data_IF_016966757571
#
_entry.id   IF_016966757571
#
_cell.length_a   1.000
_cell.length_b   1.000
_cell.length_c   1.000
_cell.angle_alpha   90.00
_cell.angle_beta   90.00
_cell.angle_gamma   90.00
#
_symmetry.space_group_name_H-M   'P 1'
#
loop_
_entity.id
_entity.type
_entity.pdbx_description
1 polymer ?
#
# COMPACT_ATOMS: atom_id res chain seq x y z
N UNK A 1 15.16 2.66 -11.54
CA UNK A 1 15.77 0.97 -11.56
C UNK A 1 16.73 1.00 -10.89
N UNK A 2 16.93 -0.05 -10.25
CA UNK A 2 17.97 -0.75 -9.77
C UNK A 2 19.24 -1.51 -10.83
N UNK A 3 20.46 -1.36 -10.62
CA UNK A 3 20.98 -1.75 -11.57
C UNK A 3 21.79 -3.22 -10.80
N UNK A 4 21.73 -3.65 -9.51
CA UNK A 4 21.79 -4.89 -8.53
C UNK A 4 21.01 -6.02 -9.42
N UNK A 5 21.56 -7.03 -9.31
CA UNK A 5 21.07 -7.70 -10.23
C UNK A 5 21.53 -9.39 -9.21
N UNK A 6 20.64 -9.66 -8.20
CA UNK A 6 20.88 -10.89 -7.30
C UNK A 6 21.11 -11.94 -7.80
N UNK A 7 22.25 -12.81 -7.27
CA UNK A 7 22.32 -14.43 -7.53
C UNK A 7 21.17 -15.00 -7.24
N UNK A 8 20.57 -16.08 -7.64
CA UNK A 8 19.85 -17.16 -7.17
C UNK A 8 20.05 -17.56 -5.61
N UNK A 9 21.35 -17.68 -5.12
CA UNK A 9 21.58 -18.14 -4.23
C UNK A 9 21.86 -17.11 -2.73
N UNK A 10 21.94 -15.80 -3.33
CA UNK A 10 21.48 -15.08 -2.30
C UNK A 10 20.70 -14.70 -1.85
N UNK A 11 19.51 -14.85 -2.97
CA UNK A 11 18.15 -14.84 -2.65
C UNK A 11 17.48 -15.87 -2.15
N UNK A 12 18.01 -17.39 -2.12
CA UNK A 12 17.51 -18.43 -1.28
C UNK A 12 18.11 -18.29 -0.20
N UNK A 13 19.46 -17.83 0.08
CA UNK A 13 20.33 -17.30 1.60
C UNK A 13 19.27 -16.44 2.21
N UNK A 14 18.67 -15.26 1.66
CA UNK A 14 18.05 -14.38 2.31
C UNK A 14 16.28 -14.61 3.14
N UNK A 15 16.07 -15.75 2.19
CA UNK A 15 14.92 -16.74 2.78
C UNK A 15 15.14 -17.38 4.13
N UNK A 16 15.96 -18.26 3.75
CA UNK A 16 16.64 -19.21 4.43
C UNK A 16 16.71 -18.52 6.20
N UNK A 17 18.06 -17.37 5.71
CA UNK A 17 17.64 -16.34 6.84
C UNK A 17 16.66 -15.91 7.38
N UNK A 18 15.39 -15.33 6.93
CA UNK A 18 13.97 -14.34 7.50
C UNK A 18 13.14 -15.97 7.97
N UNK A 19 13.50 -17.33 7.21
CA UNK A 19 12.82 -18.62 8.20
C UNK A 19 13.05 -19.02 9.68
N UNK A 20 14.67 -19.06 9.35
CA UNK A 20 15.51 -19.29 10.52
C UNK A 20 15.42 -18.44 12.02
N UNK A 21 15.53 -16.99 12.17
CA UNK A 21 15.53 -15.71 12.77
C UNK A 21 14.08 -15.90 13.09
N UNK A 22 12.89 -16.68 12.37
CA UNK A 22 11.54 -16.24 12.83
C UNK A 22 11.27 -17.33 13.53
N UNK A 23 11.58 -18.68 13.18
CA UNK A 23 11.87 -19.92 14.29
C UNK A 23 12.45 -19.90 15.46
N UNK A 24 13.52 -19.25 15.45
CA UNK A 24 14.43 -18.84 16.62
C UNK A 24 13.70 -17.90 17.95
N UNK A 25 12.22 -17.03 17.76
CA UNK A 25 11.81 -16.18 18.51
C UNK A 25 10.78 -17.73 19.26
N UNK A 26 10.65 -17.02 20.62
CA UNK A 26 9.80 -17.89 21.39
C UNK A 26 8.53 -17.96 21.33
N UNK A 27 7.47 -18.88 21.43
CA UNK A 27 6.44 -18.78 20.66
C UNK A 27 5.83 -19.23 19.28
N UNK A 28 6.70 -18.86 18.59
CA UNK A 28 6.86 -19.41 17.08
C UNK A 28 6.93 -21.24 17.04
N UNK A 29 6.05 -22.02 15.97
CA UNK A 29 6.16 -23.32 16.26
C UNK A 29 6.52 -23.90 14.40
N UNK A 30 5.99 -22.80 13.66
CA UNK A 30 6.04 -23.71 12.44
C UNK A 30 6.06 -22.09 11.09
N UNK A 31 7.02 -22.57 9.97
CA UNK A 31 6.86 -22.09 9.17
C UNK A 31 5.68 -22.24 7.76
N UNK A 32 5.11 -21.15 7.34
CA UNK A 32 4.58 -21.22 6.12
C UNK A 32 5.43 -21.21 5.02
N UNK A 33 6.63 -20.98 5.19
CA UNK A 33 7.67 -20.61 4.27
C UNK A 33 8.03 -19.09 3.57
N UNK A 34 9.18 -18.90 3.16
CA UNK A 34 9.92 -17.87 3.36
C UNK A 34 10.22 -17.93 1.74
N UNK A 35 10.21 -16.30 0.83
CA UNK A 35 10.57 -15.85 -0.25
C UNK A 35 11.02 -14.94 -0.31
N UNK A 36 12.44 -14.53 -1.39
CA UNK A 36 12.50 -13.46 -1.85
C UNK A 36 13.07 -13.71 -3.50
N UNK A 37 12.65 -12.44 -3.62
CA UNK A 37 12.44 -12.40 -5.70
C UNK A 37 13.14 -11.04 -5.92
N UNK A 38 13.50 -11.45 -7.41
CA UNK A 38 13.66 -9.95 -7.47
C UNK A 38 13.06 -10.19 -9.45
N UNK A 39 12.36 -9.08 -9.47
CA UNK A 39 12.05 -8.87 -10.77
C UNK A 39 13.15 -7.53 -11.72
N UNK A 40 12.61 -7.47 -12.90
CA UNK A 40 13.42 -6.46 -14.14
C UNK A 40 12.52 -6.38 -15.11
N UNK A 41 11.53 -5.38 -15.19
CA UNK A 41 10.22 -5.27 -16.22
C UNK A 41 10.29 -4.13 -17.09
N UNK A 42 10.47 -4.01 -18.43
CA UNK A 42 10.38 -3.68 -19.42
C UNK A 42 9.39 -3.41 -20.12
N UNK A 43 8.60 -1.92 -19.93
CA UNK A 43 7.29 -2.07 -20.81
C UNK A 43 7.29 -0.95 -22.01
N UNK A 44 6.80 -1.32 -22.91
CA UNK A 44 6.62 -0.93 -23.86
C UNK A 44 5.48 -0.42 -23.93
N UNK A 45 5.13 1.12 -25.14
CA UNK A 45 3.63 1.45 -25.06
C UNK A 45 3.69 1.61 -26.59
N UNK A 46 2.84 1.86 -27.23
CA UNK A 46 2.64 2.59 -28.11
C UNK A 46 0.84 2.59 -28.80
N UNK A 47 0.58 3.38 -29.06
CA UNK A 47 -0.73 4.03 -29.74
C UNK A 47 -1.35 3.96 -30.85
N UNK A 48 -2.38 4.27 -31.43
CA UNK A 48 -2.78 4.69 -32.54
C UNK A 48 -2.78 5.95 -33.01
N UNK A 49 -2.84 6.93 -31.91
CA UNK A 49 -2.61 8.05 -31.84
C UNK A 49 -1.04 9.60 -32.04
N UNK A 50 -0.04 7.50 -32.03
CA UNK A 50 1.07 8.38 -32.55
C UNK A 50 1.94 8.36 -30.93
N UNK A 51 1.12 8.01 -29.74
CA UNK A 51 2.33 8.14 -28.34
C UNK A 51 2.89 6.79 -28.43
N UNK A 52 4.43 6.93 -28.33
CA UNK A 52 4.90 5.54 -28.19
C UNK A 52 6.42 6.42 -27.07
N UNK A 53 6.42 5.29 -25.82
CA UNK A 53 7.22 5.54 -24.45
C UNK A 53 7.34 3.97 -24.45
N UNK A 54 8.70 3.64 -23.59
CA UNK A 54 8.94 2.27 -22.21
C UNK A 54 9.14 3.19 -21.13
N UNK A 55 9.01 2.19 -20.06
CA UNK A 55 9.59 2.24 -18.96
C UNK A 55 9.78 1.13 -18.05
N UNK A 56 11.05 1.15 -17.70
CA UNK A 56 11.77 0.32 -17.06
C UNK A 56 11.77 0.11 -14.99
N UNK A 57 11.42 -1.09 -15.11
CA UNK A 57 10.75 -0.66 -13.18
C UNK A 57 12.18 -2.36 -12.61
N UNK A 58 12.39 -2.49 -11.86
CA UNK A 58 12.76 -3.26 -10.88
C UNK A 58 12.45 -3.84 -9.81
N UNK A 59 12.38 -4.56 -9.13
CA UNK A 59 11.36 -4.87 -7.42
C UNK A 59 12.23 -6.01 -7.30
N UNK A 60 11.98 -5.92 -5.67
CA UNK A 60 13.07 -6.51 -4.69
C UNK A 60 12.31 -7.07 -3.78
N UNK A 61 11.34 -8.51 -3.19
CA UNK A 61 10.64 -8.71 -2.62
C UNK A 61 10.73 -9.74 -1.88
N UNK A 62 10.97 -9.48 -0.35
CA UNK A 62 10.99 -10.41 0.68
C UNK A 62 9.71 -10.63 1.67
N UNK A 63 9.17 -12.07 2.16
CA UNK A 63 7.94 -12.30 2.90
C UNK A 63 8.33 -13.49 3.17
N UNK A 64 7.58 -13.70 4.37
CA UNK A 64 7.69 -14.92 5.33
C UNK A 64 6.47 -14.97 6.23
N UNK A 65 5.19 -15.85 6.41
CA UNK A 65 4.51 -16.06 7.09
C UNK A 65 4.65 -17.28 8.37
N UNK A 66 4.95 -17.04 9.33
CA UNK A 66 4.80 -17.82 10.58
C UNK A 66 3.43 -18.57 11.29
N UNK A 67 3.67 -19.13 11.93
CA UNK A 67 2.59 -19.96 12.81
C UNK A 67 3.04 -19.67 14.41
N UNK A 68 2.42 -19.30 15.41
CA UNK A 68 2.67 -18.96 16.69
C UNK A 68 1.70 -19.90 17.86
N UNK A 69 1.87 -20.77 18.96
CA UNK A 69 1.14 -21.44 19.37
C UNK A 69 1.10 -22.98 19.34
N UNK A 70 -0.28 -23.46 20.15
CA UNK A 70 0.35 -25.43 19.65
C UNK A 70 -2.04 -25.48 19.66
N UNK A 71 -1.92 -26.84 18.77
CA UNK A 71 -3.26 -26.94 18.44
C UNK A 71 -4.41 -26.00 18.11
N UNK A 72 -5.19 -25.93 18.59
CA UNK A 72 -6.60 -25.21 17.93
C UNK A 72 -6.11 -23.44 18.64
N UNK A 73 -5.20 -23.24 19.75
CA UNK A 73 -4.10 -21.78 19.86
C UNK A 73 -3.45 -21.22 19.15
N UNK A 74 -3.35 -21.90 18.29
CA UNK A 74 -2.16 -21.37 16.71
C UNK A 74 -3.08 -20.37 16.46
N UNK A 75 -1.87 -18.83 15.87
CA UNK A 75 -2.44 -17.62 15.44
C UNK A 75 -1.00 -18.07 14.32
N UNK A 76 -1.24 -16.71 13.35
CA UNK A 76 -0.58 -16.64 12.46
C UNK A 76 -0.61 -15.51 11.77
N UNK A 77 0.57 -14.56 11.63
CA UNK A 77 1.50 -13.42 10.89
C UNK A 77 2.20 -13.43 9.76
N UNK A 78 2.41 -12.60 9.00
CA UNK A 78 3.43 -13.01 7.91
C UNK A 78 4.19 -11.27 8.06
N UNK A 79 5.22 -11.15 7.31
CA UNK A 79 5.68 -9.84 6.84
C UNK A 79 5.77 -9.79 5.86
N UNK A 80 5.49 -8.92 4.72
CA UNK A 80 6.13 -8.49 3.47
C UNK A 80 6.70 -7.01 3.06
N UNK A 81 7.59 -7.33 2.45
CA UNK A 81 7.89 -6.17 1.51
C UNK A 81 8.40 -6.42 0.46
N UNK A 82 8.45 -5.29 -0.52
CA UNK A 82 8.46 -4.85 -2.05
C UNK A 82 9.27 -3.62 -2.02
N UNK A 83 10.51 -3.30 -3.10
CA UNK A 83 10.91 -2.19 -2.85
C UNK A 83 11.82 -2.02 -4.35
N UNK A 84 12.12 -1.25 -4.81
CA UNK A 84 12.61 -0.85 -6.42
C UNK A 84 14.06 -1.02 -5.80
N UNK A 85 14.83 -0.67 -5.42
CA UNK A 85 16.11 -0.85 -4.94
C UNK A 85 16.20 -1.96 -3.61
N UNK A 86 17.21 -2.86 -3.71
CA UNK A 86 17.33 -3.44 -2.69
C UNK A 86 18.14 -3.23 -1.76
N UNK A 87 18.82 -2.16 -1.71
CA UNK A 87 19.37 -1.75 -0.61
C UNK A 87 18.15 -1.08 0.22
N UNK A 88 16.56 -0.92 -0.21
CA UNK A 88 15.80 -0.48 0.85
C UNK A 88 15.12 -1.34 1.19
N UNK A 89 15.28 -2.80 0.97
CA UNK A 89 14.67 -3.90 1.91
C UNK A 89 15.42 -4.06 3.43
N UNK A 90 14.64 -4.23 4.27
CA UNK A 90 15.27 -4.77 5.47
C UNK A 90 16.24 -5.78 4.92
N UNK A 91 16.37 -6.20 6.39
CA UNK A 91 17.26 -7.33 6.36
C UNK A 91 16.49 -8.25 6.93
N UNK A 92 16.66 -9.73 6.14
CA UNK A 92 16.01 -11.15 6.27
C UNK A 92 15.55 -11.23 7.61
N UNK A 93 16.63 -11.60 8.13
CA UNK A 93 16.89 -11.11 9.93
C UNK A 93 15.54 -10.46 10.45
N UNK A 94 15.24 -9.12 10.59
CA UNK A 94 14.48 -8.30 10.54
C UNK A 94 12.88 -8.44 10.07
N UNK A 95 12.94 -8.90 8.89
CA UNK A 95 11.92 -9.28 8.75
C UNK A 95 11.20 -10.25 9.06
N UNK A 96 11.81 -12.02 9.53
CA UNK A 96 11.37 -12.73 10.45
C UNK A 96 11.10 -12.69 11.53
N UNK A 97 12.13 -11.41 12.63
CA UNK A 97 11.35 -11.32 13.53
C UNK A 97 10.54 -10.51 13.68
N UNK A 98 9.56 -9.79 12.77
CA UNK A 98 8.81 -8.79 12.83
C UNK A 98 7.62 -9.95 12.64
N UNK A 99 7.54 -10.81 11.77
CA UNK A 99 6.62 -11.70 11.67
C UNK A 99 6.24 -12.61 12.72
N UNK A 100 7.54 -12.57 13.01
CA UNK A 100 7.42 -13.98 14.22
C UNK A 100 6.43 -13.16 16.01
N UNK A 101 7.15 -12.05 16.27
CA UNK A 101 6.81 -10.88 17.34
C UNK A 101 4.88 -10.91 16.82
N UNK A 102 5.14 -10.34 15.44
CA UNK A 102 3.46 -10.40 15.48
C UNK A 102 2.55 -11.65 15.70
N UNK A 103 3.05 -12.95 15.37
CA UNK A 103 2.64 -13.92 15.30
C UNK A 103 2.04 -14.14 17.18
N UNK A 104 3.33 -14.21 17.53
CA UNK A 104 3.32 -14.43 19.04
C UNK A 104 2.59 -13.41 19.92
N UNK A 105 2.60 -12.14 19.77
CA UNK A 105 1.85 -11.03 20.17
C UNK A 105 0.17 -11.40 19.92
N UNK A 106 -0.27 -12.15 18.53
CA UNK A 106 -2.00 -12.83 18.89
C UNK A 106 -2.43 -14.10 19.46
N UNK A 107 -1.64 -14.46 20.36
CA UNK A 107 -1.74 -15.93 20.99
C UNK A 107 -2.59 -15.59 22.38
N UNK A 108 -3.61 -16.24 22.71
CA UNK A 108 -4.29 -16.22 23.39
C UNK A 108 -5.77 -14.92 23.47
N UNK A 109 -6.15 -14.73 22.57
CA UNK A 109 -7.40 -13.38 21.86
C UNK A 109 -8.14 -13.74 22.73
N UNK A 110 -8.57 -12.44 23.40
CA UNK A 110 -9.78 -12.07 24.36
C UNK A 110 -10.64 -11.22 23.63
N UNK A 111 -11.98 -11.81 23.93
CA UNK A 111 -13.15 -11.15 23.58
C UNK A 111 -13.38 -9.56 24.12
N UNK A 112 -13.74 -8.60 23.40
CA UNK A 112 -14.22 -7.49 24.34
C UNK A 112 -15.82 -7.32 24.44
N UNK A 113 -15.99 -6.57 24.35
CA UNK A 113 -17.85 -6.48 25.02
C UNK A 113 -17.79 -5.14 23.36
N UNK A 114 -18.72 -5.33 22.60
CA UNK A 114 -19.14 -3.92 22.17
C UNK A 114 -19.19 -2.63 22.35
N UNK A 115 -18.47 -2.15 22.02
CA UNK A 115 -18.76 -0.32 22.89
C UNK A 115 -18.09 0.79 21.17
N UNK A 116 -18.43 2.19 21.99
CA UNK A 116 -18.73 2.94 20.63
C UNK A 116 -16.88 3.99 21.13
N UNK A 117 -15.59 3.41 20.71
CA UNK A 117 -14.67 4.04 20.94
C UNK A 117 -13.99 4.45 19.98
N UNK A 118 -12.87 5.47 19.97
CA UNK A 118 -11.70 5.48 19.22
C UNK A 118 -11.21 4.22 18.59
N UNK A 119 -11.10 4.52 17.15
CA UNK A 119 -9.76 3.46 16.27
C UNK A 119 -8.69 4.37 15.91
N UNK A 120 -7.95 3.82 16.20
CA UNK A 120 -6.19 3.65 15.49
C UNK A 120 -5.56 2.32 14.21
N UNK A 121 -5.75 2.62 13.16
CA UNK A 121 -5.34 2.00 12.00
C UNK A 121 -3.57 1.84 12.12
N UNK A 122 -2.98 0.53 12.26
CA UNK A 122 -1.97 0.52 12.60
C UNK A 122 -1.47 0.54 10.23
N UNK A 123 -0.39 1.47 10.35
CA UNK A 123 0.23 1.00 9.16
C UNK A 123 -0.14 0.34 7.56
N UNK A 124 -0.06 -1.04 8.29
CA UNK A 124 -0.70 -2.31 7.71
C UNK A 124 -1.76 -1.98 7.01
N UNK A 125 -2.87 -1.48 7.65
CA UNK A 125 -4.16 -1.74 7.04
C UNK A 125 -5.02 -0.33 7.21
N UNK A 126 -4.25 0.56 7.42
CA UNK A 126 -4.79 1.68 7.49
C UNK A 126 -4.59 2.21 5.55
N UNK A 127 -3.91 1.90 4.84
CA UNK A 127 -4.19 1.44 3.00
C UNK A 127 -5.64 1.49 3.02
N UNK A 128 -6.19 0.43 3.92
CA UNK A 128 -7.93 0.05 3.23
C UNK A 128 -8.46 1.02 3.34
N UNK A 129 -8.17 2.49 3.85
CA UNK A 129 -8.75 3.70 3.79
C UNK A 129 -9.12 4.30 2.99
N UNK A 130 -8.14 4.23 2.56
CA UNK A 130 -7.62 5.17 0.69
C UNK A 130 -8.43 4.02 -0.13
N UNK A 131 -8.21 3.18 -0.06
CA UNK A 131 -8.35 1.74 -0.88
C UNK A 131 -9.94 2.05 -1.31
N UNK A 132 -10.75 2.39 0.19
CA UNK A 132 -12.53 2.67 -0.15
C UNK A 132 -12.68 4.02 -0.47
N UNK A 133 -12.03 5.11 -0.33
CA UNK A 133 -11.44 6.44 -0.82
C UNK A 133 -11.44 6.58 -2.35
N UNK A 134 -10.44 5.89 -2.49
CA UNK A 134 -10.31 5.63 -4.29
C UNK A 134 -11.32 5.02 -4.95
N UNK A 135 -11.89 3.92 -4.73
CA UNK A 135 -13.01 3.41 -4.98
C UNK A 135 -14.28 4.08 -5.42
N UNK A 136 -14.24 5.23 -4.12
CA UNK A 136 -15.23 6.41 -4.54
C UNK A 136 -15.29 7.30 -5.21
N UNK A 137 -14.21 7.43 -5.74
CA UNK A 137 -13.48 8.66 -6.64
C UNK A 137 -13.46 8.43 -7.80
N UNK A 138 -13.04 6.89 -8.31
CA UNK A 138 -13.12 5.99 -9.56
C UNK A 138 -14.18 6.95 -10.71
N UNK A 139 -13.50 7.11 -11.49
CA UNK A 139 -14.01 7.73 -13.12
C UNK A 139 -15.17 6.87 -13.42
N UNK A 140 -15.26 5.72 -13.32
CA UNK A 140 -16.03 4.53 -14.17
C UNK A 140 -16.86 4.29 -13.08
N UNK A 141 -17.01 4.39 -11.63
CA UNK A 141 -18.17 4.77 -10.96
C UNK A 141 -18.56 5.39 -10.87
N UNK A 142 -18.25 6.95 -10.22
CA UNK A 142 -18.87 8.54 -10.86
C UNK A 142 -19.37 8.45 -12.18
N UNK A 143 -19.23 8.21 -13.31
CA UNK A 143 -19.65 7.99 -15.07
C UNK A 143 -20.94 6.73 -14.98
N UNK A 144 -21.38 5.87 -13.97
CA UNK A 144 -22.40 4.51 -14.10
C UNK A 144 -23.21 4.92 -12.89
N UNK A 145 -23.06 6.09 -12.11
CA UNK A 145 -23.67 6.81 -11.01
C UNK A 145 -23.37 5.92 -9.77
N UNK A 146 -22.82 4.95 -9.51
CA UNK A 146 -22.82 3.86 -8.63
C UNK A 146 -21.48 4.46 -7.67
N UNK A 147 -20.77 5.79 -7.45
CA UNK A 147 -19.88 6.33 -6.40
C UNK A 147 -21.38 6.85 -5.43
N UNK A 148 -20.76 6.31 -4.53
CA UNK A 148 -21.26 6.94 -3.25
C UNK A 148 -20.70 8.79 -3.11
N UNK A 149 -19.32 9.00 -4.04
CA UNK A 149 -19.00 10.81 -3.54
C UNK A 149 -19.76 11.35 -5.03
N UNK A 150 -19.96 10.80 -5.88
CA UNK A 150 -20.93 11.59 -7.01
C UNK A 150 -20.63 12.66 -7.18
N UNK A 151 -21.71 13.00 -6.32
CA UNK A 151 -22.52 14.55 -5.83
C UNK A 151 -21.30 15.53 -4.55
N UNK A 152 -19.87 15.01 -4.53
CA UNK A 152 -19.29 15.63 -3.63
C UNK A 152 -18.22 16.46 -4.26
N UNK A 153 -18.01 16.76 -5.29
CA UNK A 153 -17.00 17.39 -6.09
C UNK A 153 -17.11 18.90 -5.45
N UNK A 154 -15.94 19.61 -5.27
CA UNK A 154 -15.77 20.58 -4.63
C UNK A 154 -16.58 21.18 -3.40
N UNK A 155 -16.75 20.03 -2.54
CA UNK A 155 -17.98 19.63 -0.79
C UNK A 155 -16.89 18.85 -0.40
N UNK A 156 -16.63 19.58 1.17
CA UNK A 156 -16.59 19.08 2.51
C UNK A 156 -15.89 17.76 2.27
N UNK A 157 -15.86 16.46 2.63
CA UNK A 157 -15.79 15.08 2.60
C UNK A 157 -15.14 14.26 3.64
N UNK A 158 -14.02 15.29 4.17
CA UNK A 158 -13.44 14.94 5.36
C UNK A 158 -12.87 16.40 6.34
N UNK A 159 -12.29 16.43 7.95
CA UNK A 159 -11.76 17.26 8.15
C UNK A 159 -11.02 18.46 6.89
N UNK A 160 -10.65 19.52 7.77
CA UNK A 160 -9.91 20.65 7.00
C UNK A 160 -8.73 20.24 7.10
N UNK A 161 -7.96 19.81 7.90
CA UNK A 161 -6.30 19.40 8.40
C UNK A 161 -6.27 18.21 7.14
N UNK A 162 -6.89 17.44 6.77
CA UNK A 162 -6.94 16.14 5.82
C UNK A 162 -6.24 16.70 3.72
N UNK A 163 -5.09 16.09 4.10
CA UNK A 163 -4.95 16.40 2.55
C UNK A 163 -4.44 14.70 1.89
N UNK A 164 -5.00 14.91 0.70
CA UNK A 164 -4.71 13.31 0.30
C UNK A 164 -4.48 13.51 -0.82
N UNK A 165 -3.30 12.95 -1.89
CA UNK A 165 -2.25 13.62 -3.01
C UNK A 165 -1.87 11.95 -3.81
N UNK A 166 -2.25 12.00 -4.81
CA UNK A 166 -1.60 10.95 -5.94
C UNK A 166 -0.19 11.71 -6.83
N UNK A 167 0.76 11.10 -6.55
CA UNK A 167 2.56 11.50 -7.07
C UNK A 167 3.20 10.38 -7.24
N UNK A 168 3.03 10.44 -9.01
CA UNK A 168 3.54 9.64 -9.45
C UNK A 168 4.94 9.93 -10.02
N UNK A 169 5.93 10.84 -9.01
CA UNK A 169 7.24 11.36 -9.33
C UNK A 169 7.78 10.89 -7.57
N UNK A 170 6.90 10.53 -6.95
CA UNK A 170 7.99 10.27 -5.91
C UNK A 170 9.26 9.17 -6.18
N UNK A 171 10.87 9.54 -5.64
CA UNK A 171 11.32 8.84 -6.24
C UNK A 171 11.83 7.31 -5.23
N UNK A 172 12.05 6.52 -6.38
CA UNK A 172 12.16 4.72 -5.86
C UNK A 172 9.96 4.46 -5.01
N UNK A 173 9.48 5.33 -5.35
CA UNK A 173 8.05 5.10 -5.65
C UNK A 173 7.32 3.82 -6.34
N UNK A 174 6.64 2.66 -5.20
CA UNK A 174 6.43 1.42 -6.01
C UNK A 174 5.49 1.96 -7.12
N UNK A 175 4.48 3.27 -7.32
CA UNK A 175 4.16 3.10 -8.16
C UNK A 175 4.54 4.43 -9.16
N UNK A 176 5.32 4.74 -9.15
CA UNK A 176 6.34 6.34 -10.04
C UNK A 176 6.35 5.53 -11.28
N UNK A 177 5.95 6.33 -12.33
CA UNK A 177 5.62 6.31 -13.35
C UNK A 177 5.16 7.94 -14.71
N UNK A 178 5.58 7.52 -15.41
CA UNK A 178 5.76 9.43 -16.45
C UNK A 178 4.06 9.00 -16.99
N UNK A 179 3.85 7.78 -17.45
CA UNK A 179 2.47 8.09 -18.54
C UNK A 179 1.91 6.91 -17.56
N UNK A 180 0.46 6.18 -17.80
CA UNK A 180 -0.50 5.92 -17.71
C UNK A 180 -0.91 5.06 -18.61
N UNK A 181 -1.46 4.04 -18.27
CA UNK A 181 -2.11 2.54 -19.64
C UNK A 181 -2.48 3.06 -20.65
N UNK A 182 -2.83 4.25 -20.82
CA UNK A 182 -3.30 4.74 -22.46
C UNK A 182 -2.12 6.04 -22.63
N UNK A 183 -1.13 6.11 -22.17
CA UNK A 183 -0.15 7.13 -22.66
C UNK A 183 0.05 8.52 -22.22
N UNK A 184 -1.28 9.07 -21.31
CA UNK A 184 -1.37 10.04 -21.00
C UNK A 184 -0.30 10.61 -19.62
N UNK A 185 0.41 11.54 -19.96
CA UNK A 185 0.96 11.97 -18.76
C UNK A 185 0.73 11.84 -17.21
N UNK A 186 1.44 11.37 -16.69
CA UNK A 186 1.09 11.01 -15.24
C UNK A 186 1.47 12.71 -14.59
N UNK A 187 0.32 13.11 -13.66
CA UNK A 187 0.72 14.23 -12.86
C UNK A 187 0.66 14.27 -11.45
N UNK A 188 1.48 14.87 -10.41
CA UNK A 188 0.90 15.35 -8.94
C UNK A 188 -0.38 15.41 -8.89
N UNK A 189 -1.20 15.17 -8.49
CA UNK A 189 -2.71 16.14 -7.73
C UNK A 189 -3.20 15.46 -6.67
N UNK A 190 -3.54 16.47 -5.75
CA UNK A 190 -4.36 16.59 -5.31
C UNK A 190 -5.46 16.36 -5.34
N UNK A 191 -6.27 15.39 -4.49
CA UNK A 191 -7.55 14.09 -4.72
C UNK A 191 -8.39 14.69 -3.79
N UNK A 192 -7.55 15.31 -2.18
CA UNK A 192 -8.55 16.20 -1.12
C UNK A 192 -7.22 17.29 -1.01
N UNK A 193 -7.85 18.79 -0.52
CA UNK A 193 -7.34 19.39 -0.74
C UNK A 193 -8.84 20.13 0.89
N UNK A 194 -7.71 20.24 1.75
CA UNK A 194 -8.20 20.82 2.98
C UNK A 194 -9.85 20.50 3.05
N UNK A 195 -9.80 18.88 3.14
CA UNK A 195 -11.13 18.18 3.20
C UNK A 195 -11.61 18.36 2.18
N UNK A 196 -11.67 19.40 0.88
CA UNK A 196 -12.47 19.23 0.53
C UNK A 196 -11.70 18.46 -1.32
N UNK A 197 -12.89 17.19 -1.60
CA UNK A 197 -12.98 16.55 -3.21
C UNK A 197 -12.00 17.32 -4.17
N UNK A 198 -11.18 17.45 -4.67
CA UNK A 198 -10.64 18.52 -5.76
C UNK A 198 -10.81 17.68 -7.14
N UNK A 199 -10.96 16.19 -7.15
CA UNK A 199 -10.50 14.89 -8.54
C UNK A 199 -11.21 13.83 -8.46
N UNK A 200 -11.24 13.53 -9.63
CA UNK A 200 -11.72 12.23 -9.63
C UNK A 200 -10.78 11.26 -10.63
N UNK A 201 -10.58 10.24 -10.60
CA UNK A 201 -9.33 9.62 -10.88
C UNK A 201 -10.00 8.59 -12.32
N UNK A 202 -9.91 9.46 -13.46
CA UNK A 202 -10.22 9.78 -14.87
C UNK A 202 -9.31 9.05 -15.53
N UNK A 203 -9.46 7.51 -16.29
CA UNK A 203 -9.68 7.50 -17.70
C UNK A 203 -9.74 8.12 -18.71
N UNK A 204 -9.03 8.12 -20.02
CA UNK A 204 -9.76 9.04 -21.14
C UNK A 204 -11.51 8.35 -21.74
N UNK A 205 -11.80 7.07 -21.24
CA UNK A 205 -12.78 6.47 -21.53
C UNK A 205 -13.95 7.27 -20.41
N UNK A 206 -13.77 7.28 -19.34
CA UNK A 206 -14.81 7.59 -18.03
C UNK A 206 -14.67 9.20 -18.07
N UNK A 207 -13.42 10.26 -18.68
CA UNK A 207 -13.80 11.52 -18.81
C UNK A 207 -14.50 12.11 -19.76
N UNK A 208 -14.57 11.20 -20.80
CA UNK A 208 -15.51 11.43 -22.23
C UNK A 208 -16.93 11.20 -21.66
N UNK A 209 -16.87 9.92 -21.09
CA UNK A 209 -18.29 10.33 -20.21
C UNK A 209 -19.13 11.41 -19.47
N UNK A 210 -18.52 11.84 -18.72
CA UNK A 210 -18.26 12.85 -18.12
C UNK A 210 -18.62 14.45 -18.51
N UNK A 211 -17.84 14.53 -19.52
CA UNK A 211 -17.68 15.37 -20.70
C UNK A 211 -16.65 15.97 -19.68
N UNK A 212 -15.58 15.34 -19.27
CA UNK A 212 -14.62 15.99 -18.68
C UNK A 212 -12.80 15.59 -19.17
N UNK A 213 -11.92 16.32 -18.78
CA UNK A 213 -10.59 15.78 -18.65
C UNK A 213 -10.16 14.88 -18.16
N UNK A 214 -9.09 13.96 -19.14
CA UNK A 214 -8.35 12.64 -17.90
C UNK A 214 -7.42 13.53 -17.30
N UNK A 215 -7.17 12.67 -16.12
CA UNK A 215 -6.54 12.60 -15.12
C UNK A 215 -5.42 11.67 -15.24
N UNK A 216 -5.53 10.99 -16.43
CA UNK A 216 -4.10 10.41 -16.33
C UNK A 216 -3.66 9.22 -15.47
N UNK A 217 -5.16 8.71 -15.12
CA UNK A 217 -5.37 7.51 -14.12
C UNK A 217 -6.07 6.40 -14.78
N UNK A 218 -5.72 5.90 -16.12
CA UNK A 218 -6.36 4.82 -16.64
C UNK A 218 -5.34 3.67 -16.00
N UNK A 219 -4.48 3.34 -15.28
CA UNK A 219 -3.89 2.50 -14.47
C UNK A 219 -3.98 2.14 -13.15
N UNK A 220 -4.94 3.65 -12.61
CA UNK A 220 -5.49 3.92 -11.38
C UNK A 220 -4.49 5.03 -10.78
N UNK A 221 -4.23 4.77 -9.45
CA UNK A 221 -3.52 5.57 -8.27
C UNK A 221 -1.80 5.23 -8.61
N UNK A 222 -1.44 6.33 -8.60
CA UNK A 222 0.28 5.92 -8.41
C UNK A 222 0.98 5.87 -7.08
N UNK A 223 1.50 6.98 -6.61
CA UNK A 223 2.02 7.01 -4.88
C UNK A 223 0.73 7.64 -4.63
N UNK A 224 -0.15 7.14 -4.04
CA UNK A 224 -1.23 7.48 -3.19
C UNK A 224 -0.69 7.72 -1.49
N UNK A 225 -1.24 9.07 -0.94
CA UNK A 225 -0.48 9.41 0.52
C UNK A 225 -1.50 10.35 1.02
N UNK A 226 -1.84 10.16 2.23
CA UNK A 226 -2.39 10.98 2.89
C UNK A 226 -1.22 11.87 3.75
N UNK A 227 -1.36 13.07 3.65
CA UNK A 227 -0.10 13.95 4.46
C UNK A 227 -0.25 13.68 5.73
N UNK A 228 0.86 13.27 6.69
CA UNK A 228 1.17 13.28 8.03
C UNK A 228 0.91 14.71 8.72
N UNK A 229 -0.48 14.09 9.92
CA UNK A 229 -0.61 15.57 10.96
C UNK A 229 0.68 15.67 11.45
N UNK A 230 0.21 16.21 12.69
CA UNK A 230 1.46 17.35 13.47
C UNK A 230 1.96 16.15 15.08
N UNK A 231 1.15 15.14 14.95
CA UNK A 231 1.12 14.02 15.91
C UNK A 231 2.24 12.85 15.80
N UNK A 232 3.09 12.15 16.07
CA UNK A 232 4.17 11.05 16.50
C UNK A 232 2.69 9.79 16.64
N UNK A 233 3.55 8.63 16.09
CA UNK A 233 2.26 7.66 16.70
C UNK A 233 2.50 7.28 17.94
N UNK A 234 3.50 7.56 18.66
CA UNK A 234 3.29 7.49 20.08
C UNK A 234 2.48 8.61 20.87
N UNK A 235 2.47 9.89 20.18
CA UNK A 235 1.32 10.64 20.84
C UNK A 235 -0.09 10.70 20.86
N UNK A 236 0.11 9.95 19.59
CA UNK A 236 -1.65 9.94 18.80
C UNK A 236 -1.95 8.47 19.76
N UNK A 237 -1.20 7.39 20.03
CA UNK A 237 -1.74 6.46 20.98
C UNK A 237 -1.83 6.87 22.41
N UNK A 238 -0.89 7.46 22.82
CA UNK A 238 -1.21 8.11 24.18
C UNK A 238 -2.11 9.30 24.65
N UNK A 239 -2.43 9.90 23.69
CA UNK A 239 -4.28 10.60 23.68
C UNK A 239 -4.99 10.14 24.00
N UNK A 240 -5.39 8.35 23.91
CA UNK A 240 -6.27 7.56 23.96
C UNK A 240 -6.35 7.25 24.60
N UNK A 241 -7.42 7.02 26.09
CA UNK A 241 -7.71 6.76 27.05
C UNK A 241 -7.77 4.98 26.81
N UNK A 242 -8.72 4.99 26.17
CA UNK A 242 -9.72 3.93 26.03
C UNK A 242 -9.66 3.85 23.65
N UNK A 243 -9.80 2.71 23.32
CA UNK A 243 -9.43 2.65 22.12
C UNK A 243 -9.69 1.49 21.39
N UNK A 244 -9.55 1.27 20.33
CA UNK A 244 -9.18 -0.27 19.28
C UNK A 244 -7.72 0.10 18.65
N UNK A 245 -6.98 -0.58 18.74
CA UNK A 245 -5.45 -0.63 17.77
C UNK A 245 -5.58 -1.17 16.95
N UNK A 246 -5.70 -1.68 15.21
CA UNK A 246 -6.39 -2.22 14.51
C UNK A 246 -5.54 -2.68 13.60
#
# INVERSE_FOLDING_TARGET
VDNYIPENDLLLKSSIEAEDSALSINGVTNSEGASSSYSKNKIFLATSDGFYNYKEKTNYSSSISVIAGKGTKMERDYEYQSKIHNKDLDAPKTIGEIAANRAVSRLNPKKVKSNSVPIIFDPRVSGSLLSLFTGGISGQAVARGTSFLKDKMEKNIFKKDIQIIDDPHVLRGPGSRTFDGEGVESKKIKLVENGVLKSWLLSSQSARQLNLKTTGHSSGVSNLYMEPGDKTNTELLSSIKEGFYV
#
